data_IF_729902791273
#
_entry.id   IF_729902791273
#
_cell.length_a   1.000
_cell.length_b   1.000
_cell.length_c   1.000
_cell.angle_alpha   90.00
_cell.angle_beta   90.00
_cell.angle_gamma   90.00
#
_symmetry.space_group_name_H-M   'P 1'
#
loop_
_entity.id
_entity.type
_entity.pdbx_description
1 polymer ?
#
# COMPACT_ATOMS: atom_id res chain seq x y z
N UNK A 1 -6.07 -3.96 -2.01
CA UNK A 1 -6.30 -5.06 -0.99
C UNK A 1 -6.46 -6.46 -2.20
N UNK A 2 -6.89 -6.62 -2.69
CA UNK A 2 -7.65 -7.96 -3.06
C UNK A 2 -6.19 -8.04 -4.76
N UNK A 3 -6.03 -7.33 -4.69
CA UNK A 3 -4.83 -7.30 -5.78
C UNK A 3 -3.94 -8.15 -4.69
N UNK A 4 -3.25 -8.10 -3.50
CA UNK A 4 -2.28 -7.86 -3.09
C UNK A 4 -2.89 -9.83 -2.61
N UNK A 5 -3.90 -10.25 -2.58
CA UNK A 5 -4.12 -11.16 -2.51
C UNK A 5 -4.18 -12.24 -3.49
N UNK A 6 -4.30 -11.56 -4.61
CA UNK A 6 -3.40 -12.40 -5.86
C UNK A 6 -1.91 -13.15 -5.57
N UNK A 7 -1.29 -12.34 -4.60
CA UNK A 7 -0.14 -12.88 -4.69
C UNK A 7 0.28 -13.46 -3.99
N UNK A 8 -0.63 -13.51 -2.78
CA UNK A 8 -1.07 -15.06 -1.98
C UNK A 8 -0.78 -16.24 -2.42
N UNK A 9 -1.97 -16.32 -3.21
CA UNK A 9 -2.12 -17.70 -4.07
C UNK A 9 -1.18 -18.41 -5.20
N UNK A 10 0.15 -17.64 -5.44
CA UNK A 10 1.34 -18.30 -5.55
C UNK A 10 2.22 -17.25 -5.08
N UNK A 11 2.96 -17.82 -4.15
CA UNK A 11 4.18 -17.38 -3.27
C UNK A 11 5.57 -17.21 -4.68
N UNK A 12 5.88 -15.95 -4.86
CA UNK A 12 6.97 -16.22 -5.41
C UNK A 12 8.22 -15.20 -4.54
N UNK A 13 9.31 -14.88 -4.46
CA UNK A 13 10.33 -14.26 -4.50
C UNK A 13 10.50 -12.46 -4.91
N UNK A 14 9.62 -11.82 -5.62
CA UNK A 14 9.11 -10.94 -5.91
C UNK A 14 7.92 -11.18 -6.68
N UNK A 15 7.29 -10.13 -7.08
CA UNK A 15 6.49 -10.00 -7.92
C UNK A 15 6.28 -8.80 -8.86
N UNK A 16 5.58 -8.17 -9.86
CA UNK A 16 5.87 -7.24 -11.12
C UNK A 16 6.14 -5.92 -10.46
N UNK A 17 5.24 -5.27 -9.52
CA UNK A 17 5.69 -4.20 -8.75
C UNK A 17 5.63 -4.18 -7.31
N UNK A 18 5.51 -5.06 -6.32
CA UNK A 18 6.06 -5.11 -4.79
C UNK A 18 6.87 -6.48 -4.80
N UNK A 19 7.71 -6.60 -3.47
CA UNK A 19 8.24 -7.58 -2.68
C UNK A 19 7.56 -8.45 -1.99
N UNK A 20 7.82 -9.43 -1.41
CA UNK A 20 6.69 -10.55 -1.14
C UNK A 20 6.35 -10.54 -0.08
N UNK A 21 6.79 -9.55 0.78
CA UNK A 21 5.98 -9.51 2.63
C UNK A 21 4.50 -9.26 2.92
N UNK A 22 4.13 -8.73 1.78
CA UNK A 22 2.36 -8.71 1.87
C UNK A 22 2.17 -9.99 1.46
N UNK A 23 2.04 -10.55 0.46
CA UNK A 23 1.90 -11.79 0.38
C UNK A 23 1.92 -13.19 1.86
N UNK A 24 3.12 -12.73 2.16
CA UNK A 24 3.46 -13.57 3.28
C UNK A 24 2.85 -13.53 4.72
N UNK A 25 2.32 -12.20 4.19
CA UNK A 25 1.82 -11.81 6.25
C UNK A 25 0.11 -12.21 5.54
N UNK A 26 -0.62 -11.89 4.67
CA UNK A 26 -2.16 -12.65 3.98
C UNK A 26 -2.11 -13.95 4.19
N UNK A 27 -0.97 -14.78 3.89
CA UNK A 27 -0.33 -16.27 4.27
C UNK A 27 -0.67 -16.75 5.52
N UNK A 28 -0.21 -15.82 6.58
CA UNK A 28 -0.06 -15.94 7.59
C UNK A 28 -1.35 -15.81 8.69
N UNK A 29 -2.02 -14.63 8.41
CA UNK A 29 -3.61 -14.58 8.43
C UNK A 29 -4.48 -15.52 8.23
N UNK A 30 -4.47 -15.59 7.38
CA UNK A 30 -5.47 -16.30 6.47
C UNK A 30 -5.07 -17.92 6.49
N UNK A 31 -4.26 -18.50 7.45
CA UNK A 31 -3.84 -19.48 7.54
C UNK A 31 -3.64 -20.32 6.18
N UNK A 32 -3.10 -19.79 5.60
CA UNK A 32 -2.25 -20.28 4.30
C UNK A 32 -3.22 -20.33 3.33
N UNK A 33 -4.65 -19.63 3.78
CA UNK A 33 -5.55 -18.96 2.50
C UNK A 33 -6.97 -20.12 3.04
N UNK A 34 -6.90 -20.76 3.70
CA UNK A 34 -8.05 -21.60 4.24
C UNK A 34 -9.47 -20.48 4.67
N UNK A 35 -9.04 -19.22 4.87
CA UNK A 35 -9.92 -17.91 5.38
C UNK A 35 -9.65 -16.94 4.73
N UNK A 36 -10.10 -16.92 3.49
CA UNK A 36 -9.95 -15.81 2.48
C UNK A 36 -10.78 -14.15 2.46
N UNK A 37 -12.04 -14.28 3.28
CA UNK A 37 -12.94 -13.00 3.93
C UNK A 37 -11.80 -12.03 4.41
N UNK A 38 -12.13 -10.82 4.24
CA UNK A 38 -11.80 -9.55 4.58
C UNK A 38 -11.34 -9.23 6.25
N UNK A 39 -11.65 -10.53 6.61
CA UNK A 39 -11.79 -10.05 8.34
C UNK A 39 -10.26 -10.91 8.62
N UNK A 40 -9.97 -12.13 8.00
CA UNK A 40 -8.42 -12.47 8.06
C UNK A 40 -7.85 -12.00 7.58
N UNK A 41 -8.09 -11.47 6.10
CA UNK A 41 -6.75 -10.75 5.15
C UNK A 41 -6.52 -9.34 5.91
N UNK A 42 -7.09 -8.27 6.30
CA UNK A 42 -7.24 -7.86 7.39
C UNK A 42 -7.01 -7.70 8.27
N UNK A 43 -6.26 -9.32 9.04
CA UNK A 43 -6.04 -9.35 10.63
C UNK A 43 -4.70 -8.82 10.93
N UNK A 44 -3.92 -9.28 9.87
CA UNK A 44 -1.91 -8.65 9.71
C UNK A 44 -1.89 -7.05 10.20
N UNK A 45 -2.62 -6.58 8.94
CA UNK A 45 -2.18 -4.97 9.31
C UNK A 45 -2.95 -4.28 10.93
N UNK A 46 -3.74 -4.92 11.09
CA UNK A 46 -4.45 -4.22 12.32
C UNK A 46 -3.71 -4.93 13.51
N UNK A 47 -3.01 -6.14 13.45
CA UNK A 47 -2.39 -6.85 14.29
C UNK A 47 -1.03 -5.75 14.24
N UNK A 48 -0.36 -5.75 13.40
CA UNK A 48 0.98 -4.93 13.50
C UNK A 48 0.61 -3.22 13.46
N UNK A 49 -0.85 -3.16 13.23
CA UNK A 49 -1.11 -1.40 14.07
C UNK A 49 -0.55 -1.27 15.49
N UNK A 50 -1.09 -2.12 16.35
CA UNK A 50 -1.45 -2.11 17.39
C UNK A 50 0.00 -2.90 18.39
N UNK A 51 0.64 -2.97 17.57
CA UNK A 51 2.43 -3.64 17.91
C UNK A 51 2.95 -2.52 17.72
N UNK A 52 3.11 -1.70 16.15
CA UNK A 52 3.49 -0.60 16.38
C UNK A 52 3.57 0.73 16.77
N UNK A 53 1.66 0.78 17.33
CA UNK A 53 1.37 1.92 18.28
C UNK A 53 2.08 1.91 20.18
N UNK A 54 2.35 0.18 20.67
CA UNK A 54 2.80 -0.22 21.69
C UNK A 54 4.26 0.21 21.33
N UNK A 55 5.10 0.35 20.10
CA UNK A 55 6.29 0.28 20.25
C UNK A 55 6.91 1.74 19.55
N UNK A 56 6.04 2.71 19.19
CA UNK A 56 6.04 4.15 19.21
C UNK A 56 6.17 4.67 20.84
N UNK A 57 5.05 4.15 21.76
CA UNK A 57 4.94 4.69 23.10
C UNK A 57 6.40 3.98 23.90
N UNK A 58 7.17 2.95 23.37
CA UNK A 58 8.07 2.60 24.04
C UNK A 58 9.10 3.74 23.45
N UNK A 59 9.18 3.75 22.10
CA UNK A 59 10.40 4.92 21.72
C UNK A 59 10.06 5.81 22.43
N UNK A 60 9.52 6.94 22.15
CA UNK A 60 8.99 7.99 23.00
C UNK A 60 9.19 8.01 24.46
N UNK A 61 8.80 7.05 24.66
CA UNK A 61 9.51 7.09 26.70
C UNK A 61 10.52 6.93 26.76
N UNK A 62 11.95 6.18 25.68
CA UNK A 62 13.03 5.66 25.60
C UNK A 62 13.27 7.49 25.79
N UNK A 63 13.03 8.04 24.34
CA UNK A 63 13.59 9.90 23.82
C UNK A 63 13.40 10.41 25.56
N UNK A 64 12.33 10.72 26.41
CA UNK A 64 12.64 11.04 27.54
C UNK A 64 11.78 10.79 28.46
N UNK A 65 10.48 10.63 28.27
CA UNK A 65 9.54 10.40 29.58
C UNK A 65 8.13 9.41 29.01
N UNK A 66 7.09 8.79 29.66
CA UNK A 66 5.70 8.23 29.58
C UNK A 66 5.31 9.07 28.69
N UNK A 67 5.05 10.69 29.32
CA UNK A 67 4.21 11.28 28.71
C UNK A 67 4.29 11.72 26.95
N UNK A 68 6.05 11.72 26.83
CA UNK A 68 6.38 11.87 25.54
C UNK A 68 5.96 10.32 24.51
N UNK A 69 5.85 9.03 24.60
CA UNK A 69 5.40 7.81 24.48
C UNK A 69 3.77 7.87 24.66
N UNK A 70 3.41 8.43 25.57
CA UNK A 70 2.06 8.31 25.01
C UNK A 70 1.36 9.37 24.02
N UNK A 71 2.19 10.41 23.69
CA UNK A 71 2.02 11.44 22.84
C UNK A 71 2.70 10.85 21.52
N UNK A 72 3.87 10.07 21.48
CA UNK A 72 3.87 9.53 19.99
C UNK A 72 2.72 8.38 19.84
N UNK A 73 2.35 7.71 20.60
CA UNK A 73 1.56 6.88 20.48
C UNK A 73 0.05 7.10 19.49
N UNK A 74 -0.43 8.22 20.54
CA UNK A 74 -1.47 8.81 20.15
C UNK A 74 -1.70 9.91 18.95
N UNK A 75 -0.41 10.27 18.91
CA UNK A 75 -0.40 11.25 17.15
C UNK A 75 -0.12 10.33 15.88
N UNK A 76 0.49 8.86 16.58
CA UNK A 76 0.95 7.63 15.26
C UNK A 76 -0.87 7.17 15.34
N UNK A 77 -1.32 7.00 15.53
CA UNK A 77 -2.74 6.97 16.03
C UNK A 77 -3.75 7.63 15.28
N UNK A 78 -3.72 8.78 15.45
CA UNK A 78 -4.37 9.61 14.87
C UNK A 78 -3.77 10.23 13.01
N UNK A 79 -2.53 9.17 12.69
CA UNK A 79 -2.37 9.10 11.19
C UNK A 79 -3.11 8.52 10.56
N UNK A 80 -3.83 9.33 9.38
CA UNK A 80 -4.24 8.18 8.13
C UNK A 80 -3.72 7.32 7.73
N UNK A 81 -2.53 7.46 7.57
CA UNK A 81 -1.63 7.10 6.84
C UNK A 81 -1.30 5.54 7.63
N UNK A 82 -1.13 5.99 9.43
CA UNK A 82 -0.41 4.14 10.02
C UNK A 82 -1.67 3.82 10.66
N UNK A 83 -2.82 4.15 10.84
CA UNK A 83 -4.34 3.53 11.41
C UNK A 83 -5.17 2.81 10.06
N UNK A 84 -4.77 3.72 8.68
CA UNK A 84 -5.60 2.84 7.87
C UNK A 84 -4.90 2.40 6.59
N UNK A 85 -4.19 3.21 5.95
CA UNK A 85 -3.07 2.86 5.05
C UNK A 85 -2.28 1.48 5.23
N UNK A 86 -1.74 1.57 6.55
CA UNK A 86 -0.62 0.61 6.87
C UNK A 86 -1.12 -0.28 8.12
N UNK A 87 -2.79 -0.31 8.66
CA UNK A 87 -3.40 -0.19 9.82
C UNK A 87 -4.39 -1.35 9.78
N UNK A 88 -5.34 -0.91 8.51
CA UNK A 88 -6.16 -2.02 7.99
C UNK A 88 -6.31 -2.63 6.79
N UNK A 89 -5.96 -1.54 5.81
CA UNK A 89 -5.69 -1.94 4.40
C UNK A 89 -4.44 -3.07 4.29
N UNK A 90 -4.69 -4.07 3.95
CA UNK A 90 -3.49 -5.29 3.34
C UNK A 90 -3.03 -4.68 2.25
N UNK A 91 -1.92 -3.69 2.24
CA UNK A 91 -0.93 -3.03 1.43
C UNK A 91 0.37 -3.09 1.91
N UNK A 92 1.41 -3.52 0.95
CA UNK A 92 2.81 -3.56 1.31
C UNK A 92 3.28 -2.78 2.39
N UNK A 93 2.71 -1.13 2.63
CA UNK A 93 3.10 -0.64 3.95
C UNK A 93 2.85 -0.88 5.16
N UNK A 94 2.08 -2.03 5.37
CA UNK A 94 1.66 -2.50 6.79
C UNK A 94 3.18 -3.57 7.15
N UNK A 95 3.93 -4.55 6.36
CA UNK A 95 5.08 -5.17 7.29
C UNK A 95 5.99 -3.99 7.40
N UNK A 96 5.91 -3.06 6.07
CA UNK A 96 7.08 -2.33 5.95
C UNK A 96 7.32 -1.24 7.02
N UNK A 97 6.23 -0.69 7.43
CA UNK A 97 5.95 0.16 8.70
C UNK A 97 6.49 -0.25 10.08
N UNK A 98 5.97 -1.23 10.26
CA UNK A 98 6.35 -2.08 11.04
C UNK A 98 8.01 -2.99 11.50
N UNK A 99 8.79 -3.02 10.20
CA UNK A 99 10.18 -3.17 10.22
C UNK A 99 10.79 -1.81 10.39
N UNK A 100 10.46 -0.97 9.77
CA UNK A 100 10.71 0.29 9.87
C UNK A 100 10.86 0.95 11.64
N UNK A 101 9.70 0.98 11.86
CA UNK A 101 9.80 1.36 13.24
C UNK A 101 10.57 0.32 14.29
N UNK A 102 11.10 -0.71 13.99
CA UNK A 102 11.91 -1.24 14.66
C UNK A 102 13.56 -1.26 14.23
N UNK A 103 13.47 -0.97 12.98
CA UNK A 103 15.14 -0.63 12.82
C UNK A 103 15.27 1.21 13.46
N UNK A 104 13.81 2.16 13.46
CA UNK A 104 14.05 3.42 14.10
C UNK A 104 14.63 2.78 15.97
N UNK A 105 13.71 1.93 16.57
CA UNK A 105 14.50 1.53 17.91
C UNK A 105 15.15 1.74 18.27
N UNK A 106 16.14 0.48 17.48
CA UNK A 106 17.74 0.00 17.16
C UNK A 106 18.79 1.03 17.03
N UNK A 107 18.41 1.74 15.84
CA UNK A 107 19.27 3.41 15.43
C UNK A 107 19.39 3.60 16.65
N UNK A 108 18.31 4.22 17.14
CA UNK A 108 18.47 4.75 18.75
C UNK A 108 19.46 4.50 19.71
N UNK A 109 19.07 2.92 19.76
CA UNK A 109 20.10 2.47 20.62
C UNK A 109 21.77 2.17 20.09
N UNK A 110 21.81 2.47 18.93
CA UNK A 110 23.03 2.68 18.45
C UNK A 110 24.01 3.47 18.77
N UNK A 111 22.97 4.89 18.58
CA UNK A 111 23.70 6.14 18.19
C UNK A 111 23.67 6.79 20.02
N UNK A 112 22.68 6.11 20.92
CA UNK A 112 23.14 6.42 22.15
C UNK A 112 23.83 5.91 23.05
N UNK A 113 23.94 4.65 22.32
CA UNK A 113 24.81 3.46 23.49
C UNK A 113 26.66 3.46 23.13
N UNK A 114 26.94 3.48 24.48
CA UNK A 114 28.41 3.48 24.51
C UNK A 114 29.00 2.04 24.35
N UNK A 115 28.25 1.03 24.86
CA UNK A 115 29.09 -0.31 25.04
C UNK A 115 29.16 -1.55 24.29
N UNK A 116 29.09 -2.45 24.26
CA UNK A 116 29.57 -3.66 23.32
C UNK A 116 28.17 -3.92 22.90
N UNK A 117 27.32 -3.88 23.01
CA UNK A 117 25.67 -4.69 22.75
C UNK A 117 25.43 -3.77 21.43
N UNK A 118 26.08 -2.25 20.51
CA UNK A 118 25.81 -2.10 19.66
C UNK A 118 26.22 -3.17 18.59
N UNK A 119 27.25 -4.19 18.51
CA UNK A 119 27.64 -5.38 17.79
C UNK A 119 26.13 -6.11 17.50
N UNK A 120 25.23 -6.13 18.70
CA UNK A 120 24.19 -7.37 18.52
C UNK A 120 22.99 -6.22 17.50
N UNK A 121 23.13 -5.47 17.81
CA UNK A 121 22.02 -4.26 17.09
C UNK A 121 21.99 -3.74 16.20
N UNK A 122 23.55 -3.75 15.59
CA UNK A 122 23.93 -4.07 13.85
C UNK A 122 23.01 -5.10 13.36
N UNK A 123 23.59 -6.07 13.91
CA UNK A 123 23.59 -7.47 13.20
C UNK A 123 21.86 -7.31 12.78
N UNK A 124 21.14 -6.76 13.74
CA UNK A 124 19.54 -6.82 14.23
C UNK A 124 18.53 -5.92 13.09
N UNK A 125 20.14 -4.60 12.87
CA UNK A 125 19.33 -4.04 12.38
C UNK A 125 19.50 -4.12 10.68
N UNK A 126 20.77 -4.91 10.52
CA UNK A 126 20.88 -5.34 9.11
C UNK A 126 19.83 -6.59 8.66
N UNK A 127 18.91 -7.09 9.37
CA UNK A 127 18.00 -7.92 9.46
C UNK A 127 16.69 -7.47 8.82
N UNK A 128 16.42 -6.60 10.08
CA UNK A 128 14.95 -5.79 10.18
C UNK A 128 15.21 -4.60 8.71
N UNK A 129 16.00 -3.98 8.49
CA UNK A 129 16.12 -3.39 6.88
C UNK A 129 16.35 -4.48 5.98
N UNK A 130 16.78 -5.74 5.93
CA UNK A 130 15.85 -6.42 4.73
C UNK A 130 14.97 -6.53 4.71
N UNK A 131 14.00 -6.80 5.79
CA UNK A 131 13.11 -7.53 5.94
C UNK A 131 12.25 -6.02 5.31
N UNK A 132 12.31 -5.12 5.82
CA UNK A 132 11.73 -3.63 5.45
C UNK A 132 11.85 -3.79 3.81
N UNK A 133 13.12 -3.65 3.54
CA UNK A 133 13.27 -3.78 1.83
C UNK A 133 12.34 -4.66 0.97
N UNK A 134 12.15 -6.31 1.91
CA UNK A 134 11.63 -7.10 1.31
C UNK A 134 9.63 -6.86 1.07
N UNK A 135 9.48 -5.78 2.00
CA UNK A 135 8.46 -5.23 2.15
C UNK A 135 7.95 -4.24 1.25
N UNK A 136 8.70 -3.14 0.88
CA UNK A 136 8.66 -2.15 0.03
C UNK A 136 10.48 -1.55 -0.58
N UNK A 137 10.82 -1.45 -1.55
CA UNK A 137 11.20 -0.44 -1.96
C UNK A 137 11.94 0.51 -0.92
N UNK A 138 11.30 1.39 -0.74
CA UNK A 138 11.37 2.34 0.01
C UNK A 138 12.45 2.32 1.39
N UNK A 139 12.22 1.12 1.98
CA UNK A 139 13.49 0.70 2.84
C UNK A 139 14.58 0.92 3.16
N UNK A 140 15.13 0.99 1.43
CA UNK A 140 16.33 1.67 1.42
C UNK A 140 16.88 2.84 2.16
N UNK A 141 15.96 3.54 2.06
CA UNK A 141 15.92 4.94 2.89
C UNK A 141 16.75 4.82 4.39
N UNK A 142 16.37 3.74 5.19
CA UNK A 142 16.47 3.29 6.54
C UNK A 142 18.71 3.15 5.95
N UNK A 143 19.12 2.56 5.07
CA UNK A 143 20.38 2.54 4.94
C UNK A 143 20.75 4.22 4.93
N UNK A 144 20.25 4.97 4.05
CA UNK A 144 20.44 6.03 3.21
C UNK A 144 20.70 7.09 4.54
N UNK A 145 19.64 7.47 5.03
CA UNK A 145 19.51 7.54 6.01
C UNK A 145 20.76 7.75 6.98
N UNK A 146 20.88 6.31 8.10
CA UNK A 146 22.13 5.69 8.52
C UNK A 146 23.46 5.61 8.01
N UNK A 147 23.40 5.74 6.67
CA UNK A 147 24.75 6.05 6.16
C UNK A 147 25.42 7.53 6.33
N UNK A 148 23.83 8.47 5.95
CA UNK A 148 24.63 9.80 5.68
C UNK A 148 24.68 10.12 7.35
N UNK A 149 23.82 9.45 8.28
CA UNK A 149 24.36 9.35 9.91
C UNK A 149 26.30 9.30 10.33
N UNK A 150 26.53 7.92 9.75
CA UNK A 150 27.24 7.90 9.96
C UNK A 150 28.80 8.53 9.78
N UNK A 151 28.50 9.16 8.26
CA UNK A 151 29.62 9.79 7.32
C UNK A 151 29.22 10.88 8.04
N UNK A 152 28.58 11.42 8.29
CA UNK A 152 28.59 13.29 8.76
C UNK A 152 29.16 13.24 10.18
N UNK A 153 28.31 12.37 11.20
CA UNK A 153 27.87 12.53 12.42
C UNK A 153 29.07 11.58 13.40
N UNK A 154 29.56 10.50 12.74
CA UNK A 154 30.13 8.92 13.59
C UNK A 154 31.07 7.96 12.67
N UNK A 155 31.77 8.80 12.32
CA UNK A 155 32.98 7.98 11.54
C UNK A 155 33.59 6.83 12.22
N UNK A 156 33.40 6.41 13.15
CA UNK A 156 34.17 5.38 14.33
C UNK A 156 33.30 3.99 13.84
N UNK A 157 32.50 4.98 13.59
CA UNK A 157 31.50 3.27 13.21
C UNK A 157 31.68 2.66 11.89
N UNK A 158 32.86 3.45 11.01
CA UNK A 158 33.16 2.54 9.98
C UNK A 158 34.39 1.45 10.11
N UNK A 159 35.14 1.79 11.29
CA UNK A 159 35.75 0.99 11.45
C UNK A 159 35.10 -0.54 12.38
N UNK A 160 33.99 -0.74 12.53
CA UNK A 160 32.78 -1.92 13.57
C UNK A 160 32.57 -2.70 12.14
N UNK A 161 33.34 -3.74 12.05
CA UNK A 161 33.64 -4.99 12.07
C UNK A 161 31.64 -5.49 11.62
N UNK A 162 31.04 -5.11 12.66
CA UNK A 162 29.52 -5.37 12.34
C UNK A 162 28.49 -4.64 11.47
N UNK A 163 29.09 -3.81 11.44
CA UNK A 163 28.54 -2.51 10.16
C UNK A 163 28.51 -3.09 8.75
N UNK A 164 29.45 -3.44 8.52
CA UNK A 164 29.53 -4.92 7.58
C UNK A 164 28.70 -5.70 7.43
N UNK A 165 28.87 -6.69 7.97
CA UNK A 165 28.18 -8.22 8.82
C UNK A 165 26.81 -7.59 8.58
N UNK A 166 26.35 -6.49 9.00
CA UNK A 166 24.56 -6.11 9.20
C UNK A 166 24.30 -5.41 7.63
N UNK A 167 25.08 -5.06 6.43
CA UNK A 167 25.08 -4.78 5.08
C UNK A 167 25.06 -5.94 4.29
N UNK A 168 26.04 -6.64 4.60
CA UNK A 168 25.90 -8.29 4.12
C UNK A 168 24.92 -8.99 4.38
N UNK A 169 24.28 -8.91 5.25
CA UNK A 169 23.06 -9.75 6.14
C UNK A 169 21.73 -9.39 5.21
N UNK A 170 21.75 -7.81 5.28
CA UNK A 170 20.84 -6.87 4.29
C UNK A 170 20.48 -7.75 2.96
N UNK A 171 22.11 -6.93 2.28
CA UNK A 171 22.28 -7.99 1.04
C UNK A 171 21.34 -9.60 0.72
N UNK A 172 21.74 -10.50 1.57
CA UNK A 172 21.51 -11.67 1.38
C UNK A 172 19.33 -11.82 1.47
N UNK A 173 19.41 -11.04 2.88
CA UNK A 173 17.91 -11.10 2.78
C UNK A 173 17.44 -10.51 1.15
N UNK A 174 17.84 -9.84 0.79
CA UNK A 174 17.23 -8.95 -0.22
C UNK A 174 17.41 -9.68 -1.50
N UNK A 175 18.33 -10.39 -1.52
CA UNK A 175 19.05 -10.99 -2.83
C UNK A 175 18.20 -12.01 -3.78
N UNK A 176 16.73 -11.94 -2.61
CA UNK A 176 16.18 -13.28 -3.59
C UNK A 176 15.35 -12.34 -4.55
N UNK A 177 15.03 -10.74 -4.24
CA UNK A 177 14.55 -9.87 -5.32
C UNK A 177 15.23 -9.90 -6.55
N UNK A 178 16.82 -9.62 -6.15
CA UNK A 178 17.25 -9.45 -7.55
C UNK A 178 17.43 -10.47 -8.45
N UNK A 179 17.99 -11.98 -7.65
CA UNK A 179 17.53 -12.98 -8.76
C UNK A 179 16.25 -13.00 -9.45
N UNK A 180 15.08 -13.08 -8.32
CA UNK A 180 13.87 -13.14 -9.50
C UNK A 180 13.57 -11.96 -11.07
N UNK A 181 14.42 -10.54 -10.03
CA UNK A 181 14.09 -9.98 -11.74
C UNK A 181 15.59 -10.24 -12.82
N UNK A 182 16.57 -10.21 -12.15
CA UNK A 182 17.47 -11.30 -13.63
C UNK A 182 16.81 -12.29 -14.17
N UNK A 183 15.73 -13.31 -13.80
CA UNK A 183 15.14 -14.14 -14.15
C UNK A 183 13.67 -13.71 -15.25
N UNK A 184 13.50 -12.05 -14.96
CA UNK A 184 11.88 -11.53 -15.49
C UNK A 184 12.93 -10.58 -15.65
N UNK A 185 14.05 -10.14 -16.41
CA UNK A 185 13.96 -9.53 -17.46
C UNK A 185 14.28 -7.87 -16.73
N UNK A 186 14.57 -8.03 -15.26
CA UNK A 186 14.42 -6.82 -14.73
C UNK A 186 13.13 -5.63 -14.47
N UNK A 187 11.89 -6.82 -14.91
CA UNK A 187 10.76 -5.78 -15.30
C UNK A 187 10.01 -4.90 -14.22
N UNK A 188 10.48 -5.56 -12.93
CA UNK A 188 10.05 -4.68 -11.55
C UNK A 188 10.64 -3.26 -11.85
N UNK A 189 12.28 -3.29 -12.52
CA UNK A 189 13.14 -1.92 -12.20
C UNK A 189 12.71 -0.92 -13.20
N UNK A 190 12.30 -1.64 -14.18
CA UNK A 190 12.17 -1.44 -15.72
C UNK A 190 10.44 -0.08 -15.38
N UNK A 191 9.86 -1.09 -14.80
CA UNK A 191 8.19 -0.44 -14.73
C UNK A 191 8.25 0.85 -13.55
N UNK A 192 8.75 0.59 -12.21
CA UNK A 192 9.69 1.85 -11.40
C UNK A 192 10.29 2.83 -11.61
N UNK A 193 10.74 2.28 -13.03
CA UNK A 193 12.00 3.66 -13.58
C UNK A 193 11.29 4.61 -14.69
N UNK A 194 10.72 3.45 -15.12
CA UNK A 194 9.63 4.54 -15.80
C UNK A 194 8.97 5.54 -15.45
N UNK A 195 8.52 5.44 -14.12
CA UNK A 195 7.41 6.13 -13.35
C UNK A 195 8.28 7.37 -12.52
N UNK A 196 9.71 7.57 -12.29
CA UNK A 196 10.39 8.28 -11.70
C UNK A 196 11.27 8.93 -13.01
N UNK A 197 11.05 8.68 -14.21
CA UNK A 197 12.48 9.33 -14.81
C UNK A 197 11.77 10.44 -14.60
N UNK A 198 12.64 11.63 -15.46
CA UNK A 198 12.29 13.05 -15.94
C UNK A 198 12.63 13.06 -17.47
N UNK A 199 11.29 13.16 -17.63
CA UNK A 199 10.91 13.09 -19.28
C UNK A 199 9.74 14.02 -20.05
N UNK A 200 9.77 14.83 -18.29
CA UNK A 200 8.19 15.48 -19.14
C UNK A 200 8.54 17.28 -18.17
N UNK A 201 8.06 17.91 -18.47
CA UNK A 201 8.55 19.23 -17.76
C UNK A 201 7.44 19.26 -16.67
N UNK A 202 7.94 20.59 -15.68
CA UNK A 202 7.75 20.56 -14.54
C UNK A 202 6.18 20.65 -14.28
N UNK A 203 5.27 19.77 -13.29
CA UNK A 203 3.77 19.08 -13.14
C UNK A 203 3.94 19.92 -11.36
N UNK A 204 3.34 21.17 -11.55
CA UNK A 204 3.10 21.44 -10.39
C UNK A 204 1.96 20.85 -9.77
N UNK A 205 0.73 20.67 -10.77
CA UNK A 205 -0.43 19.86 -9.74
C UNK A 205 0.45 18.47 -8.99
N UNK A 206 1.15 17.77 -9.59
CA UNK A 206 1.96 16.92 -8.76
C UNK A 206 2.45 17.05 -7.69
N UNK A 207 3.14 18.39 -7.44
CA UNK A 207 3.83 19.15 -6.37
C UNK A 207 2.75 19.45 -4.91
N UNK A 208 1.80 19.95 -5.39
CA UNK A 208 0.42 20.30 -4.52
C UNK A 208 0.04 19.64 -4.55
N UNK A 209 -0.64 17.97 -5.01
CA UNK A 209 -0.90 16.85 -4.87
C UNK A 209 0.09 15.76 -3.82
N UNK A 210 1.25 15.80 -3.54
CA UNK A 210 2.25 15.60 -2.96
C UNK A 210 2.41 15.80 -1.52
N UNK A 211 2.41 17.42 -1.48
CA UNK A 211 2.18 18.59 -0.24
C UNK A 211 1.16 18.22 0.44
N UNK A 212 0.28 18.73 -0.25
CA UNK A 212 -1.01 18.63 0.10
C UNK A 212 -1.65 17.10 0.46
N UNK A 213 -1.14 16.15 -0.41
CA UNK A 213 -1.39 14.61 0.10
C UNK A 213 -0.95 14.59 1.63
N UNK A 214 0.06 14.34 0.96
CA UNK A 214 0.99 13.98 2.53
C UNK A 214 0.63 14.76 3.80
N UNK A 215 0.08 16.04 3.98
CA UNK A 215 -0.62 16.24 5.02
C UNK A 215 -1.94 15.63 5.27
N UNK A 216 -2.86 15.69 4.47
CA UNK A 216 -4.04 14.76 5.08
C UNK A 216 -3.98 13.55 5.13
N UNK A 217 -2.87 12.69 4.56
CA UNK A 217 -2.36 11.34 4.77
C UNK A 217 -2.03 11.11 6.25
N UNK A 218 -1.30 11.87 6.73
CA UNK A 218 -0.84 11.98 8.00
C UNK A 218 -1.78 13.14 9.03
N UNK A 219 -2.71 13.25 8.92
CA UNK A 219 -3.70 14.23 9.69
C UNK A 219 -3.55 15.17 9.42
N UNK A 220 -4.35 16.44 9.07
CA UNK A 220 -3.98 17.71 9.00
C UNK A 220 -3.11 18.48 10.32
N UNK A 221 -4.07 18.39 11.18
CA UNK A 221 -3.46 18.76 12.88
C UNK A 221 -2.09 18.02 13.16
N UNK A 222 -2.13 16.81 12.88
CA UNK A 222 -0.72 16.44 13.28
C UNK A 222 0.68 17.11 12.26
N UNK A 223 0.03 17.21 10.93
CA UNK A 223 1.04 18.01 10.18
C UNK A 223 1.46 19.26 10.72
N UNK A 224 0.19 20.12 10.89
CA UNK A 224 0.35 21.31 11.77
C UNK A 224 1.39 21.01 12.90
N UNK A 225 0.93 20.07 13.88
CA UNK A 225 2.25 19.85 15.34
C UNK A 225 3.85 19.69 15.02
N UNK A 226 3.22 18.63 13.37
CA UNK A 226 4.83 18.50 13.09
C UNK A 226 5.58 19.93 12.54
N UNK A 227 5.05 20.77 11.73
CA UNK A 227 5.74 21.96 11.10
C UNK A 227 6.01 22.83 12.10
N UNK A 228 5.55 22.91 13.38
CA UNK A 228 5.25 23.56 14.81
C UNK A 228 6.36 23.13 15.57
N UNK A 229 6.97 22.05 15.63
CA UNK A 229 7.55 21.25 16.31
C UNK A 229 8.83 21.26 15.57
N UNK A 230 9.21 21.37 14.76
CA UNK A 230 10.35 21.52 13.78
C UNK A 230 10.58 23.02 13.48
N UNK A 231 10.18 23.49 13.71
CA UNK A 231 10.32 25.01 13.76
C UNK A 231 10.65 25.79 14.89
N UNK A 232 10.13 24.77 16.25
CA UNK A 232 10.62 25.14 17.31
C UNK A 232 11.59 24.44 17.36
N UNK A 233 11.92 22.94 16.68
CA UNK A 233 13.99 22.01 17.33
C UNK A 233 14.72 23.03 16.28
N UNK A 234 14.57 23.93 15.10
CA UNK A 234 15.67 24.34 14.72
C UNK A 234 15.73 25.66 15.61
N UNK A 235 14.98 26.64 16.00
CA UNK A 235 14.68 27.46 17.27
C UNK A 235 15.67 27.25 18.34
N UNK A 236 16.54 25.58 18.57
CA UNK A 236 16.55 25.36 19.61
C UNK A 236 15.65 25.90 21.01
N UNK A 237 14.18 25.54 21.25
CA UNK A 237 13.41 25.63 21.90
C UNK A 237 13.31 24.54 22.72
N UNK A 238 13.93 23.34 22.28
CA UNK A 238 14.02 21.98 23.04
C UNK A 238 14.99 21.42 23.10
N UNK A 239 15.76 20.85 23.96
CA UNK A 239 16.87 20.03 24.60
C UNK A 239 16.79 18.77 24.76
N UNK A 240 16.48 18.55 23.07
CA UNK A 240 17.30 16.88 22.13
C UNK A 240 18.39 16.71 22.12
N UNK A 241 18.69 15.31 22.46
CA UNK A 241 20.05 14.99 22.55
C UNK A 241 20.31 15.00 20.76
N UNK A 242 21.52 15.77 20.64
CA UNK A 242 21.89 15.80 19.54
C UNK A 242 21.82 14.84 18.42
N UNK A 243 22.31 13.08 18.85
CA UNK A 243 22.95 12.42 18.22
C UNK A 243 21.20 11.67 17.71
N UNK A 244 20.03 11.92 18.58
CA UNK A 244 18.59 11.40 18.25
C UNK A 244 18.13 12.21 17.32
N UNK A 245 18.56 13.76 17.49
CA UNK A 245 17.96 14.48 16.53
C UNK A 245 18.46 14.35 15.30
N UNK A 246 19.60 14.60 14.74
CA UNK A 246 20.19 14.05 14.00
C UNK A 246 19.41 13.00 13.23
N UNK A 247 19.71 11.49 13.81
CA UNK A 247 19.32 10.93 13.16
C UNK A 247 18.31 10.69 13.09
N UNK A 248 16.96 11.05 13.52
CA UNK A 248 15.43 11.16 13.25
C UNK A 248 15.45 12.09 12.17
N UNK A 249 15.93 13.14 12.37
CA UNK A 249 15.70 14.08 11.03
C UNK A 249 16.22 13.48 9.50
N UNK A 250 17.31 12.67 9.53
CA UNK A 250 17.97 12.04 8.79
C UNK A 250 17.23 10.45 8.14
N UNK A 251 16.54 9.85 9.03
CA UNK A 251 15.55 8.99 8.86
C UNK A 251 14.19 9.34 8.09
N UNK A 252 13.74 10.94 8.08
CA UNK A 252 12.75 11.19 7.68
C UNK A 252 12.77 12.14 6.16
N UNK A 253 13.65 13.29 6.36
CA UNK A 253 14.19 14.07 5.54
C UNK A 253 14.25 13.64 4.13
N UNK A 254 15.16 12.99 4.17
CA UNK A 254 15.51 11.69 2.42
C UNK A 254 14.69 11.74 1.59
N UNK A 255 13.47 11.07 2.27
CA UNK A 255 12.90 10.63 1.86
C UNK A 255 11.02 11.11 1.49
N UNK A 256 11.20 12.31 2.30
CA UNK A 256 10.49 13.26 1.78
C UNK A 256 10.68 14.15 0.86
N UNK A 257 11.98 14.55 1.10
CA UNK A 257 12.54 15.72 -0.30
C UNK A 257 13.02 14.94 -1.49
N UNK A 258 13.09 13.15 -1.68
CA UNK A 258 13.05 13.18 -2.43
C UNK A 258 11.72 12.67 -3.40
N UNK A 259 10.86 12.24 -2.85
CA UNK A 259 9.16 12.23 -2.94
C UNK A 259 8.84 13.92 -3.42
N UNK A 260 8.97 14.41 -2.93
CA UNK A 260 8.80 15.68 -3.06
C UNK A 260 9.58 16.49 -4.59
N UNK A 261 10.31 15.99 -4.74
CA UNK A 261 11.47 16.60 -6.19
C UNK A 261 10.80 15.75 -7.31
N UNK A 262 10.69 14.17 -7.01
CA UNK A 262 10.06 13.88 -8.16
C UNK A 262 8.68 13.71 -8.86
N UNK A 263 7.74 14.44 -7.31
CA UNK A 263 6.19 14.77 -7.89
C UNK A 263 6.23 16.02 -8.58
N UNK A 264 7.57 17.16 -8.73
CA UNK A 264 7.53 18.26 -9.74
C UNK A 264 7.39 17.40 -10.86
N UNK A 265 7.51 16.45 -11.41
CA UNK A 265 8.02 15.92 -12.60
C UNK A 265 7.32 14.48 -13.00
N UNK A 266 6.84 13.88 -11.61
CA UNK A 266 5.92 12.49 -12.18
C UNK A 266 4.73 12.13 -11.41
N UNK A 267 3.97 12.07 -11.34
CA UNK A 267 2.56 11.39 -10.34
C UNK A 267 3.07 10.48 -9.41
N UNK A 268 3.42 11.05 -8.17
CA UNK A 268 3.80 10.54 -6.87
C UNK A 268 2.81 10.19 -6.27
N UNK A 269 2.49 9.24 -5.22
CA UNK A 269 1.40 8.85 -4.31
C UNK A 269 1.36 9.44 -2.59
N UNK A 270 1.08 10.23 -2.78
CA UNK A 270 1.36 10.71 -0.90
C UNK A 270 1.05 9.76 0.64
N UNK A 271 0.69 8.50 0.42
CA UNK A 271 1.12 8.01 0.83
C UNK A 271 2.70 7.31 1.12
N UNK A 272 3.16 7.50 0.27
CA UNK A 272 4.81 6.78 -0.09
C UNK A 272 5.98 7.57 1.08
N UNK A 273 5.53 8.20 1.42
CA UNK A 273 6.29 9.93 2.61
C UNK A 273 5.92 9.03 3.44
N UNK A 274 4.91 8.30 3.84
CA UNK A 274 4.24 7.83 5.43
C UNK A 274 5.10 7.10 6.25
N UNK A 275 5.87 6.35 5.95
CA UNK A 275 7.20 5.91 7.04
C UNK A 275 7.91 7.07 7.33
N UNK A 276 8.34 8.43 6.71
CA UNK A 276 9.76 9.08 7.18
C UNK A 276 8.78 10.12 8.23
N UNK A 277 7.40 10.10 8.19
CA UNK A 277 6.67 10.73 9.20
C UNK A 277 6.93 10.03 10.67
N UNK A 278 6.93 8.82 10.77
CA UNK A 278 7.08 8.43 11.77
C UNK A 278 8.42 9.03 13.06
N UNK A 279 8.99 9.37 12.24
CA UNK A 279 10.53 9.61 13.00
C UNK A 279 9.77 11.68 13.32
N UNK A 280 9.75 12.17 12.10
CA UNK A 280 9.09 13.66 12.64
C UNK A 280 7.69 13.92 13.90
N UNK A 281 7.01 12.06 13.73
CA UNK A 281 5.83 12.27 14.97
C UNK A 281 7.04 12.20 16.63
N UNK A 282 8.10 11.02 16.10
CA UNK A 282 8.96 11.19 17.30
C UNK A 282 9.22 12.37 18.12
N UNK A 283 9.95 13.08 17.33
CA UNK A 283 10.61 14.66 17.24
C UNK A 283 9.68 15.56 17.71
N UNK A 284 8.18 15.48 17.39
CA UNK A 284 6.76 16.44 17.94
C UNK A 284 6.52 16.06 19.09
N UNK A 285 6.67 14.52 19.14
CA UNK A 285 5.67 14.37 20.73
C UNK A 285 7.04 14.35 22.02
N UNK A 286 8.40 14.63 21.78
CA UNK A 286 9.27 14.94 22.71
C UNK A 286 8.66 16.69 22.48
N UNK A 287 9.16 17.56 21.69
CA UNK A 287 8.74 19.04 21.64
C UNK A 287 7.18 18.99 22.55
N UNK A 288 6.28 17.90 21.77
CA UNK A 288 5.01 18.89 22.87
C UNK A 288 5.16 17.97 24.14
N UNK A 289 5.92 17.11 24.65
CA UNK A 289 5.86 16.39 26.66
C UNK A 289 6.79 18.01 26.71
N UNK A 290 7.65 18.92 26.40
CA UNK A 290 8.25 19.84 26.96
C UNK A 290 7.29 21.00 27.62
N UNK A 291 6.19 21.10 26.26
CA UNK A 291 5.64 22.26 26.54
C UNK A 291 4.22 22.27 26.96
N UNK A 292 4.09 20.84 28.14
CA UNK A 292 3.03 20.33 28.70
C UNK A 292 2.74 21.17 29.64
N UNK A 293 1.36 22.22 30.04
CA UNK A 293 1.15 22.86 30.81
C UNK A 293 0.49 22.15 32.53
N UNK A 294 0.94 22.69 33.09
CA UNK A 294 0.64 22.04 34.56
C UNK A 294 -0.57 21.43 34.44
N UNK A 295 -2.03 21.66 33.70
CA UNK A 295 -2.89 21.40 34.12
C UNK A 295 -3.44 20.05 33.09
N UNK A 296 -2.71 19.40 31.95
CA UNK A 296 -3.04 18.88 31.30
C UNK A 296 -1.95 17.81 30.64
N UNK A 297 -1.35 16.18 30.97
CA UNK A 297 -0.54 15.62 30.80
C UNK A 297 0.02 15.74 29.21
N UNK A 298 -0.74 16.48 28.15
CA UNK A 298 -0.37 16.60 27.09
C UNK A 298 -1.26 17.84 26.57
N UNK A 299 -0.59 18.55 25.02
CA UNK A 299 -1.84 19.45 24.28
C UNK A 299 -2.97 18.94 23.97
N UNK A 300 -4.05 19.89 24.29
CA UNK A 300 -5.41 19.44 23.72
C UNK A 300 -5.56 18.90 22.09
N UNK A 301 -4.58 19.87 21.52
CA UNK A 301 -4.54 19.29 20.20
C UNK A 301 -4.01 17.79 19.54
N UNK A 302 -3.82 17.54 20.48
CA UNK A 302 -3.55 15.77 20.42
C UNK A 302 -4.58 14.87 20.19
N UNK A 303 -5.76 15.42 21.51
CA UNK A 303 -7.21 14.51 21.39
C UNK A 303 -7.37 15.24 20.42
N UNK A 304 -7.76 16.33 19.74
CA UNK A 304 -8.33 17.00 18.67
C UNK A 304 -8.37 15.93 17.52
N UNK A 305 -7.02 15.88 17.04
CA UNK A 305 -6.46 15.13 16.03
C UNK A 305 -7.22 13.86 16.45
N UNK A 306 -7.37 12.90 17.17
CA UNK A 306 -7.62 11.97 17.14
C UNK A 306 -9.35 11.72 17.06
N UNK A 307 -9.88 12.74 17.39
CA UNK A 307 -11.39 13.14 17.38
C UNK A 307 -11.36 12.86 16.37
N UNK A 308 -10.72 13.91 15.11
CA UNK A 308 -10.65 14.45 14.06
C UNK A 308 -10.93 13.17 13.12
N UNK A 309 -9.53 12.23 13.24
CA UNK A 309 -9.38 11.21 12.65
C UNK A 309 -10.83 10.15 13.04
N UNK A 310 -11.32 9.99 14.15
CA UNK A 310 -12.21 8.93 14.33
C UNK A 310 -13.51 9.60 13.39
N UNK A 311 -13.71 10.81 13.85
CA UNK A 311 -15.19 11.28 12.45
C UNK A 311 -14.80 11.35 11.01
N UNK A 312 -13.38 11.37 10.56
CA UNK A 312 -13.22 10.92 9.64
C UNK A 312 -13.87 9.87 9.40
N UNK A 313 -13.31 8.71 9.60
CA UNK A 313 -13.40 7.36 9.24
C UNK A 313 -15.01 7.15 9.73
N UNK A 314 -15.63 7.06 10.52
CA UNK A 314 -17.00 7.40 11.12
C UNK A 314 -17.80 7.54 9.12
N UNK A 315 -17.29 8.88 9.19
CA UNK A 315 -18.44 9.78 8.02
C UNK A 315 -17.88 9.00 6.81
N UNK A 316 -16.57 8.34 6.37
CA UNK A 316 -15.87 7.53 5.71
C UNK A 316 -16.97 6.16 5.35
N UNK A 317 -17.25 5.33 6.40
CA UNK A 317 -18.27 4.32 6.93
C UNK A 317 -19.36 4.40 6.21
N UNK A 318 -20.10 5.75 7.17
CA UNK A 318 -21.14 5.81 6.31
C UNK A 318 -21.55 6.69 4.98
N UNK A 319 -20.67 6.96 4.76
CA UNK A 319 -20.33 7.51 2.63
C UNK A 319 -20.38 6.22 1.84
N UNK A 320 -19.68 5.48 2.41
CA UNK A 320 -19.26 4.02 1.24
C UNK A 320 -20.63 3.56 1.53
N UNK A 321 -21.31 3.14 2.76
CA UNK A 321 -22.33 2.58 2.77
C UNK A 321 -23.90 3.05 2.23
N UNK A 322 -24.26 4.45 2.72
CA UNK A 322 -25.34 4.68 2.82
C UNK A 322 -25.77 6.00 1.85
N UNK A 323 -24.40 6.46 1.34
CA UNK A 323 -25.14 7.41 -0.12
C UNK A 323 -25.52 7.42 -1.10
N UNK A 324 -26.48 8.10 -1.22
CA UNK A 324 -27.45 7.43 -2.04
C UNK A 324 -27.11 7.60 -3.92
N UNK A 325 -26.73 6.24 -4.64
CA UNK A 325 -26.36 6.71 -5.57
C UNK A 325 -24.74 6.40 -5.71
N UNK A 326 -23.88 7.34 -6.40
CA UNK A 326 -22.68 7.45 -6.55
C UNK A 326 -22.75 9.41 -6.51
N UNK A 327 -21.12 9.43 -5.98
CA UNK A 327 -20.76 10.59 -5.72
C UNK A 327 -19.66 11.32 -7.10
N UNK A 328 -20.06 10.42 -8.19
CA UNK A 328 -18.92 10.14 -8.88
C UNK A 328 -20.60 10.64 -10.21
N UNK A 329 -19.83 10.50 -12.03
CA UNK A 329 -20.76 10.71 -12.55
C UNK A 329 -22.03 10.47 -12.28
N UNK A 330 -23.09 10.87 -12.79
CA UNK A 330 -24.41 10.41 -12.92
C UNK A 330 -24.53 10.26 -14.25
N UNK A 331 -24.10 10.37 -15.27
CA UNK A 331 -24.39 9.90 -16.74
C UNK A 331 -24.78 8.02 -17.09
N UNK A 332 -25.05 7.99 -17.47
CA UNK A 332 -25.74 6.53 -18.00
C UNK A 332 -24.42 5.89 -18.43
N UNK A 333 -23.60 6.32 -18.99
CA UNK A 333 -22.16 5.38 -19.63
C UNK A 333 -21.22 5.48 -19.13
N UNK A 334 -21.31 6.57 -18.39
CA UNK A 334 -20.22 6.81 -16.88
C UNK A 334 -20.90 6.67 -15.98
N UNK A 335 -21.36 5.95 -15.68
CA UNK A 335 -22.09 6.42 -14.17
C UNK A 335 -20.80 5.89 -13.31
N UNK A 336 -21.22 6.26 -12.13
CA UNK A 336 -20.19 6.27 -10.83
C UNK A 336 -18.56 6.49 -11.20
N UNK A 337 -18.57 7.02 -12.73
CA UNK A 337 -16.80 7.03 -12.74
C UNK A 337 -16.84 8.47 -11.82
N UNK A 338 -15.39 8.39 -11.17
CA UNK A 338 -14.86 9.31 -10.13
C UNK A 338 -15.14 9.09 -8.82
N UNK A 339 -16.66 8.21 -8.66
CA UNK A 339 -16.36 7.54 -7.36
C UNK A 339 -15.41 6.31 -6.53
N UNK A 340 -14.84 7.04 -6.14
CA UNK A 340 -13.18 5.93 -5.53
C UNK A 340 -14.21 4.51 -4.34
N UNK A 341 -15.55 5.30 -3.61
CA UNK A 341 -15.75 4.64 -3.16
C UNK A 341 -16.49 3.21 -2.77
N UNK A 342 -17.19 3.22 -4.69
CA UNK A 342 -17.53 2.32 -5.44
C UNK A 342 -16.80 1.26 -5.10
N UNK A 343 -14.99 1.13 -5.55
CA UNK A 343 -13.93 -0.40 -4.96
C UNK A 343 -14.22 -0.39 -3.72
N UNK A 344 -14.77 -0.18 -2.80
CA UNK A 344 -14.84 -0.86 -0.97
C UNK A 344 -16.71 -1.71 -1.34
N UNK A 345 -17.53 -0.97 -2.08
CA UNK A 345 -18.92 -1.25 -1.62
C UNK A 345 -19.84 -2.30 -2.98
N UNK A 346 -20.27 -3.83 -1.62
CA UNK A 346 -21.05 -4.66 -2.55
C UNK A 346 -20.53 -5.54 -3.22
N UNK A 347 -18.98 -5.91 -3.24
CA UNK A 347 -19.25 -6.45 -4.62
C UNK A 347 -19.40 -8.39 -4.49
N UNK A 348 -20.06 -8.71 -3.43
CA UNK A 348 -20.62 -9.69 -3.85
C UNK A 348 -21.86 -9.68 -4.33
N UNK A 349 -22.54 -8.27 -4.61
CA UNK A 349 -23.76 -8.21 -5.68
C UNK A 349 -23.77 -8.80 -7.01
N UNK A 350 -22.66 -8.34 -7.24
CA UNK A 350 -21.74 -8.82 -8.54
C UNK A 350 -21.82 -10.41 -8.93
N UNK A 351 -21.32 -11.16 -8.26
CA UNK A 351 -21.23 -12.48 -8.20
C UNK A 351 -22.60 -13.49 -7.99
N UNK A 352 -23.69 -12.68 -7.40
CA UNK A 352 -24.61 -13.48 -7.54
C UNK A 352 -25.81 -13.11 -8.87
N UNK A 353 -25.49 -11.63 -9.43
CA UNK A 353 -25.84 -11.71 -10.62
C UNK A 353 -25.24 -12.18 -12.02
N UNK A 354 -23.80 -12.32 -12.05
CA UNK A 354 -22.65 -12.72 -12.62
C UNK A 354 -23.53 -14.35 -12.87
N UNK A 355 -23.76 -15.24 -11.55
CA UNK A 355 -23.97 -16.34 -11.55
C UNK A 355 -25.42 -16.85 -12.07
N UNK A 356 -26.32 -15.65 -12.44
CA UNK A 356 -27.84 -16.15 -12.90
C UNK A 356 -27.24 -15.92 -14.33
N UNK A 357 -26.44 -15.06 -14.76
CA UNK A 357 -26.32 -15.21 -16.00
C UNK A 357 -25.60 -16.08 -16.72
N UNK A 358 -24.53 -16.47 -16.10
CA UNK A 358 -23.87 -17.91 -16.30
C UNK A 358 -24.90 -18.99 -16.73
N UNK A 359 -25.31 -19.44 -15.29
CA UNK A 359 -26.30 -20.49 -15.54
C UNK A 359 -27.25 -20.40 -16.33
N UNK A 360 -28.07 -19.29 -16.86
CA UNK A 360 -28.78 -18.94 -17.70
C UNK A 360 -28.52 -19.17 -19.20
N UNK A 361 -26.98 -19.15 -19.56
CA UNK A 361 -26.10 -19.40 -20.71
C UNK A 361 -25.92 -20.93 -20.85
N UNK A 362 -25.77 -21.38 -19.69
CA UNK A 362 -25.26 -22.88 -19.76
C UNK A 362 -26.56 -23.33 -20.40
N UNK A 363 -27.95 -23.26 -19.08
CA UNK A 363 -29.10 -23.77 -19.41
C UNK A 363 -29.42 -23.95 -21.02
N UNK A 364 -29.43 -22.52 -21.79
CA UNK A 364 -29.69 -22.12 -22.88
C UNK A 364 -29.14 -22.81 -24.23
N UNK A 365 -27.56 -23.60 -24.03
CA UNK A 365 -26.70 -24.02 -24.31
C UNK A 365 -25.84 -23.24 -25.18
N UNK A 366 -26.14 -21.55 -24.83
CA UNK A 366 -25.13 -20.65 -25.45
C UNK A 366 -23.70 -20.88 -25.16
N UNK A 367 -23.57 -21.61 -24.37
CA UNK A 367 -22.04 -21.44 -24.37
C UNK A 367 -21.73 -22.33 -23.15
N UNK A 368 -20.62 -23.47 -22.87
CA UNK A 368 -20.18 -23.89 -21.32
C UNK A 368 -19.17 -23.58 -21.18
N UNK A 369 -18.81 -22.35 -21.36
CA UNK A 369 -17.27 -22.19 -21.21
C UNK A 369 -17.06 -22.09 -19.39
N UNK A 370 -16.03 -21.80 -18.85
CA UNK A 370 -15.27 -21.79 -17.62
C UNK A 370 -14.86 -20.56 -17.20
N UNK A 371 -14.29 -19.92 -18.48
CA UNK A 371 -13.18 -19.06 -18.67
C UNK A 371 -13.85 -17.20 -18.59
N UNK A 372 -13.11 -17.08 -17.66
CA UNK A 372 -13.42 -15.07 -17.38
C UNK A 372 -11.97 -14.56 -17.78
N UNK A 373 -11.99 -13.19 -18.99
CA UNK A 373 -11.39 -12.85 -19.78
C UNK A 373 -11.04 -11.19 -18.82
N UNK A 374 -9.72 -10.17 -18.19
CA UNK A 374 -9.65 -8.99 -18.31
C UNK A 374 -8.22 -8.43 -18.64
N UNK A 375 -8.36 -7.63 -19.07
CA UNK A 375 -6.85 -6.67 -19.86
C UNK A 375 -6.62 -6.04 -18.97
N UNK A 376 -7.18 -5.33 -17.32
CA UNK A 376 -6.66 -4.43 -16.25
C UNK A 376 -6.76 -5.36 -15.29
N UNK A 377 -4.99 -4.81 -14.42
CA UNK A 377 -4.92 -5.81 -13.21
C UNK A 377 -6.26 -5.37 -12.07
N UNK A 378 -6.54 -3.87 -12.00
CA UNK A 378 -7.41 -3.56 -10.98
C UNK A 378 -8.80 -4.02 -11.20
N UNK A 379 -9.60 -4.09 -12.21
CA UNK A 379 -11.16 -4.62 -12.56
C UNK A 379 -10.67 -6.40 -12.31
N UNK A 380 -9.63 -6.80 -12.83
CA UNK A 380 -9.62 -8.03 -12.80
C UNK A 380 -9.18 -8.89 -11.38
N UNK A 381 -8.30 -8.29 -10.16
CA UNK A 381 -8.63 -8.50 -9.06
C UNK A 381 -10.07 -8.59 -8.08
N UNK A 382 -11.03 -8.14 -8.32
CA UNK A 382 -12.02 -7.98 -8.35
C UNK A 382 -13.09 -9.04 -8.89
N UNK A 383 -13.15 -8.61 -9.79
CA UNK A 383 -13.40 -9.97 -10.61
C UNK A 383 -12.91 -11.07 -10.37
N UNK A 384 -11.92 -11.83 -10.44
CA UNK A 384 -11.17 -12.95 -9.66
C UNK A 384 -11.47 -13.44 -8.58
N UNK A 385 -11.18 -12.36 -7.84
CA UNK A 385 -11.78 -12.55 -6.28
C UNK A 385 -13.14 -12.99 -5.81
N UNK A 386 -14.27 -11.90 -6.31
CA UNK A 386 -15.41 -11.79 -5.99
C UNK A 386 -16.10 -12.63 -7.01
N UNK A 387 -15.88 -12.99 -8.08
CA UNK A 387 -16.77 -13.56 -9.28
C UNK A 387 -16.06 -14.99 -9.58
N UNK A 388 -15.06 -15.58 -10.16
CA UNK A 388 -14.40 -16.36 -10.73
C UNK A 388 -13.84 -17.57 -9.56
N UNK A 389 -13.24 -17.06 -8.91
CA UNK A 389 -12.87 -18.14 -7.56
C UNK A 389 -13.98 -18.38 -7.20
N UNK A 390 -15.15 -17.35 -6.62
CA UNK A 390 -16.05 -18.51 -5.59
C UNK A 390 -17.19 -19.03 -6.87
N UNK A 391 -16.76 -18.85 -7.45
CA UNK A 391 -17.70 -19.85 -8.83
C UNK A 391 -17.18 -20.92 -9.98
N UNK A 392 -16.05 -21.15 -9.38
CA UNK A 392 -14.98 -21.93 -9.89
C UNK A 392 -14.64 -21.94 -11.19
N UNK A 393 -14.68 -20.86 -11.82
CA UNK A 393 -14.50 -20.13 -13.11
C UNK A 393 -12.98 -19.93 -12.90
N UNK A 394 -12.26 -20.11 -14.20
CA UNK A 394 -10.42 -19.44 -14.72
C UNK A 394 -10.57 -18.70 -15.38
N UNK A 395 -9.76 -17.86 -14.49
CA UNK A 395 -9.65 -16.40 -15.11
C UNK A 395 -8.09 -16.38 -15.33
N UNK A 396 -8.25 -15.37 -16.48
CA UNK A 396 -7.15 -14.96 -17.54
C UNK A 396 -7.08 -13.65 -17.68
N UNK A 397 -5.78 -13.06 -17.17
CA UNK A 397 -5.54 -11.99 -17.54
C UNK A 397 -4.90 -11.67 -18.98
N UNK A 398 -5.93 -11.00 -20.35
CA UNK A 398 -5.37 -11.28 -21.51
C UNK A 398 -5.59 -9.68 -22.06
N UNK A 399 -4.16 -9.43 -21.92
CA UNK A 399 -3.79 -7.72 -22.59
C UNK A 399 -2.11 -7.61 -22.56
N UNK A 400 -1.47 -6.34 -22.50
CA UNK A 400 -0.26 -6.22 -22.17
C UNK A 400 0.02 -5.72 -21.07
N UNK A 401 1.59 -6.84 -20.94
CA UNK A 401 2.01 -6.73 -19.32
C UNK A 401 1.98 -5.55 -18.35
N UNK A 402 1.96 -4.36 -18.91
CA UNK A 402 1.47 -3.38 -18.00
C UNK A 402 0.31 -2.79 -17.64
N UNK A 403 -0.37 -3.53 -18.22
CA UNK A 403 -1.98 -3.46 -18.12
C UNK A 403 -2.42 -4.74 -17.00
N UNK A 404 -1.94 -5.50 -16.63
CA UNK A 404 -2.41 -7.02 -16.30
C UNK A 404 -1.73 -7.36 -15.51
N UNK A 405 -0.33 -6.63 -14.96
CA UNK A 405 0.44 -6.96 -13.74
C UNK A 405 0.65 -8.65 -13.68
N UNK A 406 0.82 -8.88 -12.83
CA UNK A 406 0.95 -9.87 -11.87
C UNK A 406 0.55 -11.21 -12.57
N UNK A 407 -0.78 -10.91 -12.88
CA UNK A 407 -1.91 -11.68 -13.99
C UNK A 407 -0.92 -12.29 -15.12
N UNK A 408 0.29 -12.08 -15.31
CA UNK A 408 0.96 -12.31 -16.37
C UNK A 408 1.77 -13.56 -16.10
N UNK A 409 2.04 -13.91 -14.93
CA UNK A 409 2.74 -14.94 -14.09
C UNK A 409 1.41 -15.68 -13.65
N UNK A 410 0.38 -15.33 -13.35
CA UNK A 410 -0.66 -16.06 -12.51
C UNK A 410 -1.29 -16.91 -13.55
N UNK A 411 -1.08 -16.59 -15.19
CA UNK A 411 -1.50 -17.51 -16.13
C UNK A 411 -0.75 -18.66 -16.07
N UNK A 412 0.36 -18.72 -15.60
CA UNK A 412 1.31 -19.79 -15.81
C UNK A 412 0.58 -21.31 -15.27
N UNK A 413 -0.21 -20.84 -14.00
CA UNK A 413 -0.95 -21.70 -12.40
C UNK A 413 -1.97 -22.06 -12.72
N UNK A 414 -2.53 -21.58 -14.43
CA UNK A 414 -4.33 -21.53 -14.48
C UNK A 414 -4.28 -22.06 -15.67
N UNK A 415 -5.58 -22.75 -15.82
CA UNK A 415 -5.96 -23.50 -16.69
C UNK A 415 -5.90 -22.64 -18.53
N UNK A 416 -5.25 -22.59 -19.22
CA UNK A 416 -5.23 -21.70 -20.37
C UNK A 416 -6.41 -21.69 -21.58
N UNK A 417 -6.49 -20.66 -22.20
CA UNK A 417 -7.40 -20.51 -23.17
C UNK A 417 -7.20 -20.87 -24.41
N UNK A 418 -7.60 -21.72 -24.65
CA UNK A 418 -7.00 -22.13 -26.36
C UNK A 418 -7.87 -22.07 -27.41
N UNK A 419 -7.64 -22.07 -28.90
CA UNK A 419 -8.13 -22.00 -29.59
C UNK A 419 -9.40 -22.21 -29.94
N UNK A 420 -10.83 -21.57 -30.03
CA UNK A 420 -11.75 -22.08 -30.22
C UNK A 420 -12.87 -22.17 -28.58
N UNK A 421 -11.91 -21.74 -27.64
CA UNK A 421 -12.69 -21.19 -26.52
C UNK A 421 -13.42 -20.34 -26.59
N UNK A 422 -15.20 -20.42 -25.79
CA UNK A 422 -15.42 -19.01 -25.76
C UNK A 422 -14.74 -18.17 -23.90
N UNK A 423 -15.13 -17.25 -23.55
CA UNK A 423 -14.71 -16.46 -22.44
C UNK A 423 -15.75 -15.50 -22.01
N UNK A 424 -16.22 -15.08 -21.22
CA UNK A 424 -17.12 -13.67 -20.33
C UNK A 424 -15.94 -12.61 -20.41
N UNK A 425 -16.47 -11.53 -20.62
CA UNK A 425 -15.15 -10.20 -20.24
C UNK A 425 -16.47 -9.70 -19.55
N UNK A 426 -16.16 -9.00 -18.70
CA UNK A 426 -16.67 -8.15 -17.49
C UNK A 426 -15.89 -6.88 -16.94
N UNK A 427 -16.47 -6.03 -17.08
CA UNK A 427 -16.18 -4.61 -17.48
C UNK A 427 -17.20 -3.58 -16.43
N UNK A 428 -16.92 -2.61 -15.80
CA UNK A 428 -18.06 -1.68 -15.05
C UNK A 428 -18.38 -0.06 -15.31
N UNK A 429 -19.11 0.67 -15.49
CA UNK A 429 -19.18 1.79 -15.97
C UNK A 429 -18.21 3.24 -15.38
N UNK A 430 -17.52 2.71 -14.51
CA UNK A 430 -17.04 3.83 -13.49
C UNK A 430 -15.96 3.51 -13.99
N UNK A 431 -15.45 2.38 -14.87
CA UNK A 431 -13.81 1.90 -15.67
C UNK A 431 -14.30 1.17 -16.40
N UNK A 432 -15.05 1.53 -17.48
CA UNK A 432 -15.50 1.21 -18.71
C UNK A 432 -14.15 1.11 -19.41
N UNK A 433 -14.64 -0.24 -20.34
CA UNK A 433 -13.54 -0.64 -21.35
C UNK A 433 -13.94 -1.15 -22.40
N UNK A 434 -14.20 -1.03 -24.15
CA UNK A 434 -14.83 -1.58 -24.74
C UNK A 434 -14.05 -2.63 -24.95
N UNK A 435 -14.67 -3.91 -25.04
CA UNK A 435 -14.35 -4.73 -25.67
C UNK A 435 -13.84 -5.42 -27.29
N UNK A 436 -14.61 -4.30 -28.22
CA UNK A 436 -14.09 -4.47 -29.72
C UNK A 436 -12.78 -3.63 -29.74
N UNK A 437 -12.46 -2.62 -28.78
CA UNK A 437 -11.52 -2.38 -28.87
C UNK A 437 -10.28 -2.93 -28.27
N UNK A 438 -10.54 -4.30 -27.49
CA UNK A 438 -9.25 -4.91 -26.59
C UNK A 438 -9.15 -6.24 -27.76
N UNK A 439 -10.37 -7.08 -28.01
CA UNK A 439 -10.41 -8.33 -28.23
C UNK A 439 -11.07 -9.05 -29.54
N UNK A 440 -11.50 -7.66 -30.39
CA UNK A 440 -11.82 -8.06 -31.67
C UNK A 440 -10.68 -8.95 -32.48
N UNK A 441 -9.66 -8.60 -32.23
CA UNK A 441 -8.56 -9.54 -33.00
C UNK A 441 -8.48 -10.88 -32.65
N UNK A 442 -8.61 -10.95 -31.03
CA UNK A 442 -8.37 -12.29 -30.32
C UNK A 442 -9.80 -13.21 -30.08
N UNK A 443 -10.94 -12.81 -30.34
CA UNK A 443 -12.41 -13.24 -30.95
C UNK A 443 -13.14 -13.44 -32.09
N UNK A 444 -13.80 -14.66 -32.36
CA UNK A 444 -14.58 -14.35 -33.54
C UNK A 444 -15.34 -13.32 -33.32
N UNK A 445 -16.10 -13.06 -32.26
CA UNK A 445 -17.76 -12.68 -32.30
C UNK A 445 -17.68 -12.02 -30.75
N UNK A 446 -17.80 -10.93 -30.52
CA UNK A 446 -18.44 -10.56 -29.44
C UNK A 446 -19.65 -9.95 -29.40
N UNK A 447 -20.43 -10.86 -28.24
CA UNK A 447 -22.00 -10.58 -28.14
C UNK A 447 -22.29 -9.07 -27.28
N UNK A 448 -23.31 -8.74 -27.70
CA UNK A 448 -23.69 -7.25 -26.93
C UNK A 448 -24.21 -7.83 -25.52
N UNK A 449 -23.57 -6.75 -24.13
CA UNK A 449 -23.89 -7.38 -22.72
C UNK A 449 -24.75 -7.67 -22.26
N UNK A 450 -25.05 -8.33 -21.41
CA UNK A 450 -25.69 -8.12 -20.05
C UNK A 450 -25.90 -7.35 -19.17
N UNK A 451 -26.58 -6.33 -19.17
CA UNK A 451 -26.28 -5.26 -18.36
C UNK A 451 -27.15 -5.31 -16.65
N UNK A 452 -26.20 -4.93 -16.03
CA UNK A 452 -26.19 -5.12 -14.41
C UNK A 452 -26.12 -3.75 -13.84
N UNK A 453 -27.82 -3.39 -13.55
CA UNK A 453 -27.39 -2.27 -12.35
C UNK A 453 -26.94 -2.06 -11.10
N UNK A 454 -26.05 -1.80 -10.09
CA UNK A 454 -26.43 -2.16 -9.24
C UNK A 454 -26.63 -0.73 -8.30
N UNK A 455 -26.80 -1.01 -7.17
CA UNK A 455 -28.08 0.36 -6.06
C UNK A 455 -27.33 0.48 -5.35
N UNK A 456 -26.62 1.90 -4.64
CA UNK A 456 -26.80 1.81 -3.15
C UNK A 456 -27.46 3.26 -3.03
N UNK A 457 -28.39 2.82 -1.95
CA UNK A 457 -29.55 3.27 -1.15
C UNK A 457 -30.78 3.54 -1.98
N UNK A 458 -31.27 3.02 -3.13
CA UNK A 458 -32.19 2.63 -4.18
C UNK A 458 -31.97 3.49 -5.14
N UNK A 459 -30.67 4.15 -5.33
CA UNK A 459 -30.25 5.03 -6.55
C UNK A 459 -29.26 4.62 -7.40
N UNK A 460 -29.13 4.32 -8.88
CA UNK A 460 -28.39 3.35 -9.69
C UNK A 460 -26.96 4.16 -9.34
N UNK A 461 -25.72 3.17 -8.89
CA UNK A 461 -24.62 3.92 -8.36
C UNK A 461 -23.45 3.39 -9.27
N UNK A 462 -23.74 2.23 -9.82
CA UNK A 462 -22.70 2.08 -10.89
C UNK A 462 -23.43 0.53 -11.89
N UNK A 463 -22.87 0.61 -13.45
CA UNK A 463 -23.56 -0.74 -13.74
C UNK A 463 -21.99 -1.74 -14.62
N UNK A 464 -22.52 -3.09 -14.34
CA UNK A 464 -21.70 -4.30 -14.56
C UNK A 464 -22.20 -4.51 -16.08
N UNK A 465 -21.12 -4.86 -17.28
CA UNK A 465 -21.56 -5.34 -18.30
C UNK A 465 -20.88 -6.48 -18.17
N UNK A 466 -21.73 -7.38 -18.65
CA UNK A 466 -20.68 -9.14 -19.17
C UNK A 466 -21.35 -9.20 -20.54
N UNK A 467 -20.12 -9.64 -21.10
CA UNK A 467 -20.22 -10.04 -22.55
C UNK A 467 -19.42 -11.30 -22.41
N UNK A 468 -20.14 -12.32 -23.79
CA UNK A 468 -19.79 -13.34 -24.06
C UNK A 468 -18.85 -13.14 -25.30
N UNK A 469 -17.40 -13.47 -25.15
CA UNK A 469 -16.38 -13.73 -26.34
C UNK A 469 -16.44 -14.87 -26.89
N UNK A 470 -17.06 -15.41 -28.01
CA UNK A 470 -16.85 -16.59 -28.69
C UNK A 470 -15.54 -17.20 -29.28
N UNK A 471 -15.47 -17.78 -29.35
CA UNK A 471 -14.39 -18.63 -30.74
C UNK A 471 -12.74 -18.00 -30.46
N UNK A 472 -11.93 -18.05 -29.14
CA UNK A 472 -10.75 -17.49 -28.91
C UNK A 472 -10.18 -17.88 -30.11
N UNK A 473 -9.35 -17.24 -30.89
CA UNK A 473 -8.55 -16.91 -32.36
C UNK A 473 -6.96 -17.61 -32.11
N UNK A 474 -6.13 -17.26 -31.31
CA UNK A 474 -5.01 -17.63 -30.76
C UNK A 474 -4.30 -19.11 -29.99
N UNK A 475 -4.03 -19.51 -31.20
CA UNK A 475 -2.77 -20.54 -30.33
C UNK A 475 -1.65 -20.17 -29.15
N UNK A 476 -1.99 -20.71 -27.97
CA UNK A 476 -1.06 -20.30 -26.93
C UNK A 476 0.39 -21.24 -27.07
#
# INVERSE_FOLDING_TARGET
EVYYLTYAQHLQWNYFDHPPMVALLIRLTTLNLFFTDAFFVRLGPIFLAAINTYLMYCIGSKLKNKTTGLIAALLFTSSFYTSIIAGVFILPDAPQLFFWIICLYLLIDIVTSKSSIIHYQLILFGIFAGLCIMSKIHGLFLWLGFGMYILIYNRNLLFNKYLYLSVFITILIVSPIVIWNIENNFITYTFHSNRVTIDRGVNLNGFFREVLGGALYNNPLNYILIVTALVGIYKNKYSIQQPIKRLLLLMSLPLVLVLIFISLYRDTLPHWSGPAFVSLILLTSFALSTTSCKKYKYPKMVNTSLVFTAVIIFSGIILINNYPGTIGSTHSESLGKGDVTLDMYQWDYFKSKFNTIYSNNLKNGKTNTKFIVNNKWFPAAHIDNYIAQPLHLSFVGLGKLEDIHTYAWLNNYRNKLNKGDDAYFVTFSNMYTNPNEIYKDSFERINPPYVVTQYRNKIAARKMFVYLLESYKINN
#
